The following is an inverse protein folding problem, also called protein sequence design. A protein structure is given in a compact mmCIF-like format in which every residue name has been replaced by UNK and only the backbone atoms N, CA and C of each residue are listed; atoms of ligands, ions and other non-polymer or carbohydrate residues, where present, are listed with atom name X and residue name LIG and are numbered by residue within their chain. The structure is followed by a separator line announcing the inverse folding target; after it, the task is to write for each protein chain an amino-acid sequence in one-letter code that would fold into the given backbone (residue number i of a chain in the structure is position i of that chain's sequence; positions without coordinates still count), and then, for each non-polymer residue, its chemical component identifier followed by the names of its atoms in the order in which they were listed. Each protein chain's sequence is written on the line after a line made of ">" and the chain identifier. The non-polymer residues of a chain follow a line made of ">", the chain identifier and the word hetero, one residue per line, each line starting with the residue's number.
data_IF_488130570133
#
_entry.id   IF_488130570133
#
_cell.length_a   1.000
_cell.length_b   1.000
_cell.length_c   1.000
_cell.angle_alpha   90.00
_cell.angle_beta   90.00
_cell.angle_gamma   90.00
#
_symmetry.space_group_name_H-M   'P 1'
#
loop_
_entity.id
_entity.type
_entity.pdbx_description
1 polymer ?
#
# COMPACT_ATOMS: atom_id res chain seq x y z
N UNK A 1 -11.43 -16.43 52.67
CA UNK A 1 -11.44 -15.01 51.80
C UNK A 1 -10.29 -14.38 52.53
N UNK A 2 -9.50 -14.99 51.28
CA UNK A 2 -7.75 -14.24 51.08
C UNK A 2 -7.27 -14.35 49.18
N UNK A 3 -8.25 -14.38 48.23
CA UNK A 3 -7.55 -14.22 46.78
C UNK A 3 -8.18 -13.25 45.86
N UNK A 4 -8.18 -11.88 46.42
CA UNK A 4 -8.81 -11.03 45.81
C UNK A 4 -7.14 -9.72 45.79
N UNK A 5 -6.88 -9.69 46.20
CA UNK A 5 -5.61 -8.67 46.24
C UNK A 5 -4.39 -8.72 45.15
N UNK A 6 -4.37 -10.06 44.56
CA UNK A 6 -3.02 -10.66 43.53
C UNK A 6 -3.78 -10.14 42.11
N UNK A 7 -4.97 -10.02 42.02
CA UNK A 7 -5.33 -10.05 40.57
C UNK A 7 -5.64 -8.76 39.67
N UNK A 8 -5.69 -7.53 40.68
CA UNK A 8 -5.64 -6.30 40.67
C UNK A 8 -4.44 -5.54 39.87
N UNK A 9 -3.16 -6.38 41.08
CA UNK A 9 -1.62 -5.73 40.53
C UNK A 9 -1.16 -6.42 39.11
N UNK A 10 -1.85 -7.33 38.75
CA UNK A 10 -1.53 -7.67 37.42
C UNK A 10 -1.93 -7.14 36.28
N UNK A 11 -3.24 -6.80 36.52
CA UNK A 11 -3.91 -6.10 35.13
C UNK A 11 -3.90 -4.48 35.19
N UNK A 12 -3.10 -3.83 36.39
CA UNK A 12 -2.26 -2.33 35.82
C UNK A 12 -1.37 -2.50 35.42
N UNK A 13 -0.15 -3.45 35.51
CA UNK A 13 1.15 -3.38 34.91
C UNK A 13 0.53 -4.07 33.53
N UNK A 14 -0.35 -4.79 32.94
CA UNK A 14 -0.31 -5.34 31.52
C UNK A 14 -1.04 -3.77 30.69
N UNK A 15 -1.58 -2.88 31.31
CA UNK A 15 -2.28 -1.84 31.01
C UNK A 15 -0.56 -0.37 30.18
N UNK A 16 0.39 -0.67 30.69
CA UNK A 16 0.93 -0.05 30.06
C UNK A 16 2.29 0.10 29.73
N UNK A 17 2.29 -1.49 28.79
CA UNK A 17 3.47 -1.91 27.36
C UNK A 17 2.80 -1.57 26.84
N UNK A 18 2.67 -0.96 25.63
CA UNK A 18 2.55 -1.00 24.40
C UNK A 18 4.45 -0.45 24.05
N UNK A 19 4.66 -1.64 23.03
CA UNK A 19 5.63 -1.08 21.97
C UNK A 19 4.61 -1.55 20.60
N UNK A 20 4.29 -0.26 20.77
CA UNK A 20 4.25 -0.42 18.95
C UNK A 20 4.98 -0.60 17.79
N UNK A 21 4.90 -1.49 16.96
CA UNK A 21 6.29 -1.57 16.12
C UNK A 21 5.49 -1.52 14.85
N UNK A 22 6.45 -0.57 14.41
CA UNK A 22 6.16 -0.02 12.66
C UNK A 22 6.99 1.07 12.40
N UNK A 23 7.47 1.26 11.20
CA UNK A 23 8.33 2.56 11.00
C UNK A 23 7.83 3.76 9.86
N UNK A 24 7.81 4.69 10.13
CA UNK A 24 7.88 5.80 9.08
C UNK A 24 8.66 5.79 8.35
N UNK A 25 8.26 6.25 6.86
CA UNK A 25 9.23 6.95 6.15
C UNK A 25 8.08 8.14 6.09
N UNK A 26 8.82 9.21 7.02
CA UNK A 26 8.12 10.93 6.33
C UNK A 26 9.13 11.19 5.14
N UNK A 27 8.99 11.23 3.99
CA UNK A 27 9.57 11.70 2.74
C UNK A 27 9.70 13.60 3.20
N UNK A 28 10.30 14.03 3.03
CA UNK A 28 10.53 15.64 2.79
C UNK A 28 9.06 16.48 1.86
N UNK A 29 8.25 16.66 3.13
CA UNK A 29 7.19 17.55 2.19
C UNK A 29 6.07 17.30 1.92
N UNK A 30 5.64 15.70 1.72
CA UNK A 30 4.68 15.17 1.63
C UNK A 30 3.87 14.20 2.69
N UNK A 31 3.15 14.47 3.20
CA UNK A 31 2.06 13.91 4.78
C UNK A 31 1.96 12.10 4.30
N UNK A 32 2.30 11.80 3.59
CA UNK A 32 2.73 10.41 3.40
C UNK A 32 3.13 9.44 5.00
N UNK A 33 1.94 9.48 5.31
CA UNK A 33 2.49 8.08 6.72
C UNK A 33 2.89 7.01 6.03
N UNK A 34 3.90 6.31 6.43
CA UNK A 34 4.35 4.72 6.26
C UNK A 34 4.27 4.14 7.70
N UNK A 35 3.40 2.78 6.81
CA UNK A 35 3.68 1.53 7.73
C UNK A 35 4.26 0.86 7.67
N UNK A 36 5.88 -0.02 8.32
CA UNK A 36 6.47 -0.47 7.91
C UNK A 36 6.86 -1.58 9.11
N UNK A 37 7.06 -3.01 8.82
CA UNK A 37 7.74 -3.47 9.74
C UNK A 37 9.34 -3.56 8.92
N UNK A 38 10.18 -3.48 10.30
CA UNK A 38 11.56 -3.30 10.28
C UNK A 38 11.90 -4.81 10.30
N UNK A 39 12.93 -5.49 9.70
CA UNK A 39 14.08 -6.38 9.77
C UNK A 39 14.57 -6.15 10.68
N UNK A 40 15.23 -6.52 11.96
CA UNK A 40 16.06 -6.28 13.20
C UNK A 40 17.41 -7.12 12.98
N UNK A 41 17.78 -7.09 11.88
CA UNK A 41 19.58 -7.26 11.86
C UNK A 41 19.89 -6.92 12.68
N UNK A 42 20.86 -7.55 13.35
CA UNK A 42 22.13 -6.46 14.22
C UNK A 42 22.88 -6.52 13.48
N UNK A 43 23.10 -6.18 12.03
CA UNK A 43 24.23 -5.87 11.23
C UNK A 43 23.72 -4.17 11.43
N UNK A 44 24.64 -3.36 11.78
CA UNK A 44 24.82 -1.87 11.46
C UNK A 44 24.67 -1.41 9.79
N UNK A 45 23.77 -0.80 9.39
CA UNK A 45 23.23 -0.57 8.46
C UNK A 45 24.94 -0.20 7.16
N UNK A 46 25.16 -0.91 6.18
CA UNK A 46 26.13 -0.91 4.94
C UNK A 46 25.57 -0.54 3.86
N UNK A 47 26.00 0.04 3.59
CA UNK A 47 25.88 0.72 1.90
C UNK A 47 25.48 -0.50 1.46
N UNK A 48 24.47 -0.36 0.45
CA UNK A 48 24.39 -1.44 -0.93
C UNK A 48 25.11 -1.53 -1.61
N UNK A 49 26.08 -2.19 -1.64
CA UNK A 49 27.06 -3.13 -2.35
C UNK A 49 26.91 -3.30 -3.68
N UNK A 50 27.10 -2.64 -4.73
CA UNK A 50 26.60 -3.95 -6.28
C UNK A 50 28.19 -4.56 -6.13
N UNK A 51 28.02 -5.93 -6.20
CA UNK A 51 29.56 -6.77 -5.98
C UNK A 51 29.47 -6.86 -7.90
N UNK A 52 31.01 -6.06 -8.46
CA UNK A 52 30.80 -6.27 -9.98
C UNK A 52 30.72 -7.73 -9.77
N UNK A 53 31.10 -9.10 -10.84
CA UNK A 53 31.83 -10.18 -11.60
C UNK A 53 33.23 -10.44 -10.87
N UNK A 54 34.22 -9.79 -10.46
CA UNK A 54 35.16 -9.47 -10.10
C UNK A 54 35.38 -8.64 -8.46
N UNK A 55 34.40 -8.61 -7.98
CA UNK A 55 34.54 -8.79 -6.40
C UNK A 55 34.44 -7.19 -6.19
N UNK A 56 34.29 -6.17 -6.71
CA UNK A 56 34.22 -4.71 -6.51
C UNK A 56 33.04 -4.35 -5.89
N UNK A 57 32.90 -3.76 -4.96
CA UNK A 57 31.56 -2.90 -4.63
C UNK A 57 31.52 -2.03 -5.17
N UNK A 58 30.16 -1.42 -5.31
CA UNK A 58 29.76 -0.61 -6.29
C UNK A 58 28.53 0.20 -4.96
N UNK A 59 28.23 1.26 -4.48
CA UNK A 59 27.68 2.25 -4.20
C UNK A 59 26.72 2.50 -4.88
N UNK A 60 25.39 2.76 -4.52
CA UNK A 60 24.44 3.17 -5.28
C UNK A 60 23.66 4.59 -4.42
N UNK A 61 23.54 5.80 -4.88
CA UNK A 61 23.06 6.80 -4.69
C UNK A 61 22.02 7.16 -5.54
N UNK A 62 20.60 7.12 -5.72
CA UNK A 62 19.60 7.54 -6.89
C UNK A 62 18.78 8.74 -5.91
N UNK A 63 18.24 9.42 -6.51
CA UNK A 63 18.75 11.18 -5.51
C UNK A 63 19.36 11.58 -4.60
N UNK A 64 19.03 11.98 -3.47
CA UNK A 64 19.74 12.03 -2.58
C UNK A 64 19.77 10.61 -1.04
N UNK A 65 19.22 9.56 -1.37
CA UNK A 65 19.12 8.44 -1.20
C UNK A 65 20.20 7.31 -1.51
N UNK A 66 21.19 7.01 -0.17
CA UNK A 66 21.88 6.02 -0.75
C UNK A 66 21.00 4.51 -0.18
N UNK A 67 21.06 3.95 -0.99
CA UNK A 67 20.21 2.06 -0.65
C UNK A 67 21.38 1.83 0.01
N UNK A 68 21.38 0.74 0.61
CA UNK A 68 21.72 0.22 1.87
C UNK A 68 21.15 -1.47 2.12
N UNK A 69 21.31 -2.49 1.49
CA UNK A 69 20.51 -3.49 2.17
C UNK A 69 21.67 -5.02 1.58
N UNK A 70 21.78 -6.08 2.27
CA UNK A 70 22.79 -7.13 2.38
C UNK A 70 21.84 -7.88 1.13
N UNK A 71 20.28 -7.69 1.64
CA UNK A 71 19.27 -8.65 0.72
C UNK A 71 18.90 -8.36 -0.84
N UNK A 72 19.85 -7.16 -1.17
CA UNK A 72 19.02 -6.38 -2.32
C UNK A 72 20.17 -6.65 -2.98
N UNK A 73 20.75 -7.35 -4.08
CA UNK A 73 21.94 -7.99 -4.87
C UNK A 73 21.83 -7.14 -6.51
N UNK A 74 21.91 -6.22 -6.12
CA UNK A 74 22.67 -4.96 -7.24
C UNK A 74 24.31 -6.01 -7.37
N UNK A 75 24.45 -5.66 -8.77
CA UNK A 75 25.28 -6.57 -9.48
C UNK A 75 25.59 -5.51 -10.65
N UNK A 76 27.14 -5.93 -11.12
CA UNK A 76 27.32 -5.52 -12.43
C UNK A 76 27.66 -6.64 -13.39
N UNK A 77 26.79 -6.58 -14.89
CA UNK A 77 27.20 -7.58 -15.77
C UNK A 77 28.32 -7.70 -15.89
N UNK A 78 28.87 -8.55 -17.43
CA UNK A 78 29.56 -8.39 -18.12
C UNK A 78 29.86 -7.65 -18.99
N UNK A 79 28.94 -6.61 -19.24
CA UNK A 79 28.92 -5.56 -20.28
C UNK A 79 28.84 -4.09 -19.01
N UNK A 80 29.15 -4.90 -17.86
CA UNK A 80 29.51 -3.36 -17.07
C UNK A 80 28.39 -2.39 -16.84
N UNK A 81 26.77 -3.02 -17.02
CA UNK A 81 25.87 -2.54 -16.65
C UNK A 81 25.37 -3.00 -15.33
N UNK A 82 25.15 -1.85 -14.52
CA UNK A 82 24.57 -1.77 -13.11
C UNK A 82 23.23 -2.49 -12.97
N UNK A 83 23.23 -3.60 -12.85
CA UNK A 83 21.86 -4.74 -12.46
C UNK A 83 21.14 -4.23 -11.35
N UNK A 84 19.96 -3.79 -11.22
CA UNK A 84 19.07 -3.23 -9.98
C UNK A 84 17.84 -4.23 -9.87
N UNK A 85 17.01 -5.28 -9.22
CA UNK A 85 16.22 -6.05 -8.48
C UNK A 85 15.16 -4.72 -9.14
N UNK A 86 13.84 -5.43 -9.54
CA UNK A 86 12.49 -4.77 -10.40
C UNK A 86 12.12 -4.45 -9.07
N UNK A 87 12.02 -4.79 -7.73
CA UNK A 87 11.18 -4.38 -6.99
C UNK A 87 11.73 -3.38 -5.98
N UNK A 88 12.87 -2.86 -6.29
CA UNK A 88 13.54 -1.46 -5.89
C UNK A 88 13.31 -0.35 -6.80
N UNK A 89 12.65 -0.69 -8.16
CA UNK A 89 12.98 0.59 -9.02
C UNK A 89 11.71 1.65 -8.66
N UNK A 90 10.58 1.19 -7.95
CA UNK A 90 9.37 1.78 -7.73
C UNK A 90 10.12 3.18 -6.51
N UNK A 91 10.82 2.64 -5.12
CA UNK A 91 10.76 3.73 -4.71
C UNK A 91 11.92 4.14 -4.90
N UNK A 92 13.06 3.64 -5.37
CA UNK A 92 14.56 4.20 -5.94
C UNK A 92 14.00 5.15 -6.82
N UNK A 93 13.40 5.19 -7.88
CA UNK A 93 12.75 6.13 -9.23
C UNK A 93 11.94 6.98 -8.71
N UNK A 94 11.10 6.69 -7.49
CA UNK A 94 9.86 7.50 -7.41
C UNK A 94 8.82 6.94 -8.98
N UNK A 95 8.73 5.82 -9.36
CA UNK A 95 8.30 5.53 -10.41
C UNK A 95 7.08 4.33 -10.65
N UNK A 96 6.52 3.96 -11.75
CA UNK A 96 5.57 2.64 -11.01
C UNK A 96 6.40 1.70 -11.96
N UNK A 97 6.55 0.45 -11.41
CA UNK A 97 7.63 -0.78 -12.20
C UNK A 97 7.00 -2.17 -12.07
N UNK A 98 6.63 -2.50 -13.12
CA UNK A 98 5.68 -3.82 -12.96
C UNK A 98 6.18 -4.86 -14.27
N UNK A 99 6.35 -6.06 -13.68
CA UNK A 99 6.55 -6.89 -14.31
C UNK A 99 5.29 -7.92 -14.57
N UNK A 100 4.86 -7.74 -16.29
CA UNK A 100 3.73 -8.31 -16.96
C UNK A 100 4.24 -9.79 -17.31
N UNK A 101 3.54 -10.63 -17.27
CA UNK A 101 3.64 -12.32 -18.13
C UNK A 101 4.85 -12.83 -17.63
N UNK A 102 5.50 -12.20 -16.54
CA UNK A 102 7.29 -13.03 -16.47
C UNK A 102 8.13 -12.62 -17.30
N UNK A 103 7.30 -12.01 -18.42
CA UNK A 103 8.55 -11.53 -19.20
C UNK A 103 8.80 -10.23 -20.15
N UNK A 104 7.81 -9.14 -19.71
CA UNK A 104 7.87 -7.55 -19.90
C UNK A 104 7.74 -6.70 -18.43
N UNK A 105 8.78 -5.87 -18.64
CA UNK A 105 9.32 -4.76 -17.58
C UNK A 105 8.33 -3.71 -17.71
N UNK A 106 7.47 -3.15 -17.34
CA UNK A 106 7.03 -1.62 -17.89
C UNK A 106 7.52 -0.67 -16.85
N UNK A 107 8.36 0.05 -16.51
CA UNK A 107 8.82 1.45 -15.61
C UNK A 107 7.87 2.55 -16.82
N UNK A 108 7.34 3.06 -15.72
CA UNK A 108 6.45 4.55 -15.96
C UNK A 108 7.07 5.89 -15.10
N UNK A 109 7.42 6.45 -15.41
CA UNK A 109 8.46 7.93 -14.49
C UNK A 109 7.52 9.01 -15.31
N UNK A 110 7.24 9.76 -14.51
CA UNK A 110 6.21 11.18 -15.22
C UNK A 110 5.17 10.76 -16.36
N UNK A 111 5.46 11.15 -17.35
CA UNK A 111 5.29 10.98 -18.68
C UNK A 111 5.87 9.63 -19.76
N UNK A 112 6.94 9.40 -19.01
CA UNK A 112 8.02 8.46 -19.75
C UNK A 112 7.63 7.11 -19.78
N UNK A 113 8.13 6.71 -20.36
CA UNK A 113 7.87 4.96 -20.86
C UNK A 113 8.79 4.21 -20.82
N UNK A 114 9.49 3.23 -20.89
CA UNK A 114 10.45 2.24 -20.72
C UNK A 114 10.34 0.86 -20.60
N UNK A 115 10.17 0.37 -21.81
CA UNK A 115 9.40 -0.99 -21.32
C UNK A 115 10.70 -1.97 -22.26
N UNK A 116 10.62 -2.97 -21.93
CA UNK A 116 11.91 -3.92 -22.08
C UNK A 116 11.01 -5.67 -22.00
N UNK A 117 11.66 -6.00 -23.13
CA UNK A 117 11.77 -8.06 -23.15
C UNK A 117 12.39 -8.99 -22.70
N UNK A 118 12.35 -9.90 -21.82
CA UNK A 118 13.45 -10.95 -21.70
C UNK A 118 14.13 -10.98 -22.66
N UNK A 119 13.37 -11.67 -23.98
CA UNK A 119 13.24 -12.12 -24.68
C UNK A 119 14.53 -11.22 -26.01
N UNK A 120 14.80 -9.68 -25.63
CA UNK A 120 15.21 -8.82 -26.32
C UNK A 120 16.98 -8.73 -26.17
N UNK A 121 17.23 -9.16 -24.83
CA UNK A 121 18.34 -9.15 -24.11
C UNK A 121 18.90 -8.03 -23.97
N UNK A 122 18.48 -6.59 -23.62
CA UNK A 122 18.59 -5.37 -23.59
C UNK A 122 18.75 -4.63 -22.58
N UNK A 123 18.92 -5.20 -21.35
CA UNK A 123 19.41 -4.91 -19.99
C UNK A 123 18.22 -5.21 -19.11
N UNK A 124 16.78 -6.16 -19.19
CA UNK A 124 15.79 -6.90 -18.53
C UNK A 124 16.53 -8.64 -18.64
N UNK A 125 16.48 -8.73 -17.37
CA UNK A 125 17.02 -10.06 -17.07
C UNK A 125 16.01 -10.80 -15.97
N UNK A 126 15.93 -12.58 -16.22
CA UNK A 126 15.66 -12.87 -15.07
C UNK A 126 17.06 -13.61 -14.16
N UNK A 127 17.50 -13.83 -13.12
CA UNK A 127 18.38 -14.15 -12.05
C UNK A 127 18.12 -14.22 -10.61
N UNK A 128 18.21 -16.04 -10.62
CA UNK A 128 17.95 -16.77 -8.92
C UNK A 128 15.82 -16.51 -8.95
N UNK A 129 15.12 -16.43 -9.79
CA UNK A 129 14.15 -16.34 -9.64
C UNK A 129 13.85 -14.99 -9.27
N UNK A 130 14.38 -13.59 -9.10
CA UNK A 130 14.51 -12.38 -9.76
C UNK A 130 14.68 -11.98 -10.68
N UNK A 131 13.73 -10.36 -10.82
CA UNK A 131 13.96 -9.63 -11.94
C UNK A 131 14.79 -8.14 -11.80
N UNK A 132 15.93 -8.15 -13.25
CA UNK A 132 16.54 -6.97 -12.51
C UNK A 132 16.46 -6.25 -13.96
N UNK A 133 16.43 -4.96 -13.86
CA UNK A 133 16.81 -4.01 -15.15
C UNK A 133 18.27 -3.17 -14.78
N UNK A 134 18.55 -3.12 -16.28
CA UNK A 134 19.76 -2.14 -16.20
C UNK A 134 19.86 -0.83 -15.62
N UNK A 135 20.09 -0.02 -14.72
CA UNK A 135 19.97 1.23 -14.51
C UNK A 135 20.56 2.24 -15.73
N UNK A 136 21.66 2.02 -16.33
CA UNK A 136 22.21 2.74 -17.70
C UNK A 136 21.14 3.05 -18.69
N UNK A 137 20.48 1.78 -18.86
CA UNK A 137 19.54 1.70 -19.83
C UNK A 137 17.88 2.51 -19.84
N UNK A 138 17.84 2.26 -18.24
CA UNK A 138 16.41 2.99 -17.45
C UNK A 138 16.63 4.39 -17.53
N UNK A 139 17.87 5.27 -17.12
CA UNK A 139 17.97 6.42 -17.26
C UNK A 139 18.30 7.13 -18.46
N UNK A 140 18.34 6.29 -19.60
CA UNK A 140 18.78 6.88 -21.19
C UNK A 140 17.05 7.58 -21.32
N UNK A 141 15.82 6.18 -20.86
CA UNK A 141 15.00 5.85 -21.44
C UNK A 141 13.88 7.15 -20.35
N UNK A 142 14.18 7.41 -19.04
CA UNK A 142 13.63 7.99 -18.11
C UNK A 142 13.99 9.14 -17.67
N UNK A 143 14.74 10.05 -18.67
CA UNK A 143 15.45 11.04 -19.41
C UNK A 143 16.01 11.40 -17.19
N UNK A 144 17.12 10.55 -16.97
CA UNK A 144 18.00 10.70 -15.73
C UNK A 144 19.16 10.77 -15.82
N UNK A 145 20.20 11.28 -15.00
CA UNK A 145 21.63 11.63 -14.85
C UNK A 145 22.24 10.66 -14.49
N UNK A 146 23.33 9.83 -14.84
CA UNK A 146 23.86 8.62 -14.28
C UNK A 146 25.23 8.99 -14.00
N UNK A 147 26.09 9.13 -12.76
CA UNK A 147 27.42 9.31 -13.03
C UNK A 147 27.90 8.39 -11.79
N UNK A 148 29.37 8.26 -12.21
CA UNK A 148 29.80 7.00 -11.20
C UNK A 148 31.02 7.82 -11.26
N UNK A 149 31.37 7.71 -9.67
CA UNK A 149 32.24 8.79 -9.02
C UNK A 149 33.29 7.27 -8.37
N UNK A 150 34.31 7.55 -9.38
CA UNK A 150 35.60 5.86 -9.11
C UNK A 150 36.34 6.02 -7.89
N UNK A 151 36.25 7.16 -7.96
CA UNK A 151 37.67 7.13 -5.91
C UNK A 151 36.26 6.81 -4.91
N UNK A 152 34.89 6.69 -5.06
CA UNK A 152 34.33 6.00 -3.76
C UNK A 152 33.36 5.00 -4.16
N UNK A 153 33.31 4.44 -5.79
CA UNK A 153 32.57 3.55 -6.43
C UNK A 153 31.49 3.79 -6.33
N UNK A 154 30.86 4.92 -6.36
CA UNK A 154 29.54 5.31 -6.11
C UNK A 154 28.83 5.61 -7.72
N UNK A 155 27.88 4.86 -7.53
CA UNK A 155 27.22 5.30 -8.90
C UNK A 155 26.03 6.36 -8.15
N UNK A 156 25.67 7.63 -9.01
CA UNK A 156 24.72 8.30 -8.99
C UNK A 156 23.72 8.83 -10.12
N UNK A 157 22.60 8.76 -9.43
CA UNK A 157 21.36 8.63 -10.60
C UNK A 157 20.44 9.94 -10.13
N UNK A 158 20.46 10.97 -10.60
CA UNK A 158 19.50 12.28 -10.53
C UNK A 158 18.78 12.62 -11.63
N UNK A 159 17.67 12.73 -10.94
CA UNK A 159 16.13 12.99 -12.04
C UNK A 159 16.74 14.39 -13.00
N UNK A 160 16.20 14.89 -13.79
CA UNK A 160 16.65 15.92 -14.66
C UNK A 160 15.19 16.60 -14.79
N UNK A 161 14.18 16.38 -13.87
CA UNK A 161 12.85 17.08 -14.15
C UNK A 161 12.82 17.90 -12.96
N UNK A 162 13.23 18.07 -12.24
CA UNK A 162 12.87 19.42 -11.14
C UNK A 162 11.94 20.08 -11.11
N UNK A 163 10.88 20.06 -10.05
CA UNK A 163 9.58 20.80 -10.56
C UNK A 163 8.64 20.48 -11.33
N UNK A 164 8.77 18.78 -12.05
CA UNK A 164 7.42 18.33 -13.03
C UNK A 164 6.71 17.70 -11.53
N UNK A 165 5.33 17.73 -12.15
CA UNK A 165 4.61 16.48 -11.18
C UNK A 165 5.32 15.26 -11.60
N UNK A 166 5.12 14.59 -10.34
CA UNK A 166 5.92 12.85 -10.48
C UNK A 166 4.40 11.80 -11.16
N UNK A 167 3.74 12.24 -11.59
CA UNK A 167 2.53 11.66 -11.99
C UNK A 167 1.52 12.16 -13.87
N UNK A 168 1.77 11.28 -14.14
CA UNK A 168 0.79 11.97 -15.39
C UNK A 168 -0.92 12.82 -14.96
N UNK A 169 -1.42 13.38 -16.28
CA UNK A 169 -2.55 14.20 -15.77
C UNK A 169 -4.04 13.53 -16.13
N UNK A 170 -3.40 12.23 -16.19
CA UNK A 170 -4.34 11.10 -16.36
C UNK A 170 -3.42 9.37 -16.17
N UNK A 171 -4.39 8.71 -15.22
CA UNK A 171 -3.82 7.42 -14.97
C UNK A 171 -4.63 6.69 -14.49
N UNK A 172 -5.08 5.60 -15.77
CA UNK A 172 -6.00 4.34 -14.89
C UNK A 172 -5.54 3.34 -14.72
N UNK A 173 -5.66 2.65 -13.73
CA UNK A 173 -5.38 0.71 -13.73
C UNK A 173 -5.72 -0.21 -14.01
N UNK A 174 -6.77 0.18 -14.82
CA UNK A 174 -7.44 -0.46 -15.72
C UNK A 174 -6.72 -0.94 -17.47
N UNK A 175 -6.24 0.02 -17.71
CA UNK A 175 -5.25 0.22 -18.80
C UNK A 175 -3.79 -0.45 -18.49
N UNK A 176 -3.48 -0.79 -17.25
CA UNK A 176 -2.37 -1.63 -16.40
C UNK A 176 -3.13 -2.89 -16.11
N UNK A 177 -3.89 -3.54 -16.12
CA UNK A 177 -4.41 -4.66 -15.59
C UNK A 177 -4.16 -5.00 -14.16
N UNK A 178 -4.29 -3.93 -13.81
CA UNK A 178 -4.34 -4.12 -12.23
C UNK A 178 -5.22 -3.57 -11.04
N UNK A 179 -6.39 -3.94 -11.54
CA UNK A 179 -7.60 -3.66 -10.99
C UNK A 179 -7.78 -5.14 -10.41
N UNK A 180 -8.34 -5.50 -9.66
CA UNK A 180 -9.58 -6.27 -8.58
C UNK A 180 -10.43 -6.73 -9.66
N UNK A 181 -10.60 -7.70 -9.34
CA UNK A 181 -12.44 -8.64 -9.81
C UNK A 181 -13.39 -7.43 -9.14
N UNK A 182 -14.30 -7.05 -10.14
CA UNK A 182 -15.33 -6.32 -9.54
C UNK A 182 -16.53 -6.99 -8.87
N UNK A 183 -16.76 -6.90 -7.78
CA UNK A 183 -17.79 -7.90 -6.61
C UNK A 183 -18.80 -6.96 -6.48
N UNK A 184 -19.98 -7.73 -5.68
CA UNK A 184 -20.67 -7.50 -5.30
C UNK A 184 -21.23 -7.82 -4.17
N UNK A 185 -21.34 -6.45 -3.11
CA UNK A 185 -21.65 -7.08 -1.55
C UNK A 185 -22.93 -7.29 -1.24
N UNK A 186 -23.74 -6.99 -2.19
CA UNK A 186 -25.29 -6.95 -1.68
C UNK A 186 -25.68 -6.25 -0.67
N UNK A 187 -26.54 -7.01 0.48
CA UNK A 187 -27.30 -5.76 1.55
C UNK A 187 -26.69 -5.47 2.53
N UNK A 188 -25.34 -6.31 2.24
CA UNK A 188 -23.91 -6.34 3.78
C UNK A 188 -23.27 -4.91 3.85
N UNK A 189 -23.13 -4.76 4.88
CA UNK A 189 -22.13 -3.55 5.76
C UNK A 189 -21.18 -3.82 5.11
N UNK A 190 -20.17 -4.79 4.23
CA UNK A 190 -19.01 -4.89 3.95
C UNK A 190 -17.83 -3.86 3.14
N UNK A 191 -18.03 -3.07 2.60
CA UNK A 191 -17.80 -2.25 1.56
C UNK A 191 -16.37 -1.85 2.14
N UNK A 192 -16.07 -1.45 3.37
CA UNK A 192 -14.70 -1.72 4.00
C UNK A 192 -14.17 -2.67 3.06
N UNK A 193 -14.15 -4.24 3.87
CA UNK A 193 -13.46 -5.22 3.39
C UNK A 193 -13.09 -5.31 1.95
N UNK A 194 -14.51 -5.08 1.40
CA UNK A 194 -14.54 -5.06 -0.44
C UNK A 194 -13.19 -4.56 -0.60
N UNK A 195 -13.03 -2.93 0.13
CA UNK A 195 -11.88 -1.82 -0.54
C UNK A 195 -10.64 -2.51 -0.07
N UNK A 196 -10.43 -2.73 1.27
CA UNK A 196 -9.34 -3.46 2.04
C UNK A 196 -9.02 -4.89 0.82
N UNK A 197 -9.67 -5.67 0.55
CA UNK A 197 -9.02 -6.27 -0.50
C UNK A 197 -8.32 -6.22 -1.71
N UNK A 198 -9.90 -5.32 -2.36
CA UNK A 198 -9.25 -4.79 -3.63
C UNK A 198 -8.20 -4.02 -3.68
N UNK A 199 -7.99 -3.30 -2.94
CA UNK A 199 -6.47 -2.50 -3.06
C UNK A 199 -5.33 -3.53 -2.61
N UNK A 200 -5.62 -4.09 -1.65
CA UNK A 200 -4.14 -5.49 -1.51
C UNK A 200 -4.37 -6.08 -3.06
N UNK A 201 -5.01 -6.46 -3.67
CA UNK A 201 -5.18 -7.67 -4.52
C UNK A 201 -4.57 -6.74 -6.28
N UNK A 202 -4.90 -5.49 -6.03
CA UNK A 202 -4.76 -4.41 -7.07
C UNK A 202 -3.09 -3.85 -6.77
N UNK A 203 -2.56 -4.14 -5.63
CA UNK A 203 -1.02 -3.80 -5.25
C UNK A 203 -0.16 -5.26 -5.82
N UNK A 204 -1.05 -6.43 -5.63
CA UNK A 204 0.15 -7.51 -6.22
C UNK A 204 -0.05 -7.49 -7.93
N UNK A 205 -1.01 -7.17 -8.21
CA UNK A 205 -1.46 -6.87 -9.44
C UNK A 205 -0.10 -6.19 -10.27
N UNK A 206 0.21 -6.69 -11.46
CA UNK A 206 0.12 -7.88 -12.46
C UNK A 206 0.84 -8.95 -12.03
N UNK A 207 1.55 -8.90 -10.93
CA UNK A 207 2.67 -10.18 -10.53
C UNK A 207 2.24 -11.04 -10.22
N UNK A 208 1.15 -10.71 -9.26
CA UNK A 208 0.16 -11.87 -8.66
C UNK A 208 -1.30 -11.36 -8.79
N UNK A 209 -2.07 -12.54 -9.62
CA UNK A 209 -3.54 -12.18 -9.93
C UNK A 209 -4.51 -13.26 -8.62
N UNK A 210 -4.49 -12.46 -7.43
CA UNK A 210 -5.08 -13.50 -6.28
C UNK A 210 -6.40 -12.36 -5.83
N UNK A 211 -7.46 -13.55 -5.15
CA UNK A 211 -8.59 -12.71 -4.62
C UNK A 211 -8.97 -13.47 -3.54
N UNK A 212 -8.89 -12.29 -2.56
CA UNK A 212 -9.02 -12.42 -1.52
C UNK A 212 -10.71 -12.72 -0.58
N UNK A 213 -10.95 -13.65 0.57
CA UNK A 213 -11.77 -13.74 0.88
C UNK A 213 -12.53 -12.49 2.09
N UNK A 214 -13.59 -11.72 1.49
CA UNK A 214 -13.94 -10.62 1.85
C UNK A 214 -15.12 -11.40 3.43
N UNK A 215 -15.50 -12.47 2.99
CA UNK A 215 -16.25 -13.19 4.38
C UNK A 215 -15.26 -13.16 5.68
N UNK A 216 -13.95 -13.90 5.07
CA UNK A 216 -13.11 -13.92 6.49
C UNK A 216 -12.71 -12.60 6.93
N UNK A 217 -12.23 -11.23 6.11
CA UNK A 217 -12.23 -10.39 7.08
C UNK A 217 -13.24 -9.75 7.66
N UNK A 218 -14.52 -9.70 6.91
CA UNK A 218 -15.39 -9.21 8.34
C UNK A 218 -16.31 -9.74 8.62
N UNK A 219 -15.92 -11.32 8.83
CA UNK A 219 -16.12 -12.02 10.25
C UNK A 219 -15.42 -13.04 11.09
N UNK A 220 -13.92 -13.26 11.07
CA UNK A 220 -12.59 -13.75 11.39
C UNK A 220 -11.79 -12.17 12.22
N UNK A 221 -12.09 -11.30 12.17
CA UNK A 221 -11.52 -10.03 12.47
C UNK A 221 -11.86 -9.79 14.25
N UNK A 222 -11.05 -9.28 14.93
CA UNK A 222 -10.86 -8.89 16.45
C UNK A 222 -11.56 -8.28 16.75
N UNK A 223 -12.56 -7.67 16.23
CA UNK A 223 -13.97 -6.94 16.10
C UNK A 223 -15.38 -7.64 16.28
N UNK A 224 -16.30 -7.18 17.18
CA UNK A 224 -17.12 -7.86 17.37
C UNK A 224 -18.19 -6.83 17.13
N UNK A 225 -18.30 -7.10 15.54
CA UNK A 225 -19.25 -6.57 14.65
C UNK A 225 -19.54 -7.71 13.56
N UNK A 226 -21.25 -7.40 13.43
CA UNK A 226 -21.53 -8.24 12.23
C UNK A 226 -21.47 -7.92 10.94
N UNK A 227 -21.61 -8.54 9.73
CA UNK A 227 -21.60 -8.15 8.46
C UNK A 227 -22.05 -6.81 8.45
N UNK A 228 -23.54 -7.06 8.95
CA UNK A 228 -24.70 -6.01 8.85
C UNK A 228 -24.73 -4.41 9.47
N UNK A 229 -23.52 -4.65 10.54
CA UNK A 229 -23.57 -3.38 11.23
C UNK A 229 -22.51 -2.30 10.59
N UNK A 230 -21.56 -2.96 9.44
CA UNK A 230 -21.26 -1.82 8.59
C UNK A 230 -19.25 -2.52 9.49
N UNK A 231 -18.66 -1.41 8.99
CA UNK A 231 -17.57 -1.21 9.64
C UNK A 231 -16.39 -0.61 9.06
N UNK A 232 -15.61 0.10 9.57
CA UNK A 232 -14.30 1.34 9.37
C UNK A 232 -13.30 0.43 8.31
N UNK A 233 -12.24 1.69 7.66
CA UNK A 233 -11.32 0.59 6.55
C UNK A 233 -9.74 0.36 7.83
N UNK A 234 -9.85 0.86 9.11
CA UNK A 234 -8.80 0.88 10.02
C UNK A 234 -8.84 -0.76 10.76
N UNK A 235 -10.22 -1.67 10.43
CA UNK A 235 -10.84 -3.16 10.64
C UNK A 235 -9.76 -3.97 9.14
N UNK A 236 -9.87 -3.91 8.56
CA UNK A 236 -9.25 -4.46 7.47
C UNK A 236 -6.99 -3.73 7.78
N UNK A 237 -7.03 -3.08 7.84
CA UNK A 237 -5.51 -2.83 8.52
C UNK A 237 -4.90 -3.63 9.66
N UNK A 238 -5.96 -3.94 10.53
CA UNK A 238 -5.70 -4.29 11.92
C UNK A 238 -5.66 -5.62 11.47
N UNK A 239 -7.10 -6.15 10.94
CA UNK A 239 -6.73 -7.96 10.51
C UNK A 239 -5.62 -8.30 9.76
N UNK A 240 -4.78 -7.32 8.64
CA UNK A 240 -3.75 -8.03 7.87
C UNK A 240 -2.45 -7.59 8.89
N UNK A 241 -2.54 -6.60 9.38
CA UNK A 241 -1.32 -6.36 10.67
C UNK A 241 -1.27 -7.51 11.82
N UNK A 242 -2.35 -8.39 12.22
CA UNK A 242 -2.68 -9.09 12.76
C UNK A 242 -1.95 -10.40 12.57
N UNK A 243 -2.05 -10.77 11.00
CA UNK A 243 -2.08 -11.77 10.28
C UNK A 243 -3.43 -12.50 10.23
N UNK A 244 -4.38 -12.47 10.70
CA UNK A 244 -5.61 -12.74 10.58
C UNK A 244 -5.72 -13.12 9.16
N UNK A 245 -5.20 -12.97 7.96
CA UNK A 245 -5.79 -13.05 6.97
C UNK A 245 -4.46 -12.53 5.99
N UNK A 246 -4.88 -11.64 4.74
CA UNK A 246 -6.18 -12.76 3.81
C UNK A 246 -5.64 -14.40 3.60
N UNK A 247 -6.91 -14.38 3.58
CA UNK A 247 -7.01 -15.89 3.28
C UNK A 247 -7.62 -16.02 1.58
N UNK A 248 -7.45 -17.26 0.91
CA UNK A 248 -8.09 -17.06 -0.73
C UNK A 248 -9.85 -16.63 -0.52
N UNK A 249 -10.01 -16.35 -1.36
CA UNK A 249 -11.47 -16.45 -1.81
C UNK A 249 -12.38 -17.89 -2.28
N UNK A 250 -11.50 -18.61 -2.42
CA UNK A 250 -11.95 -19.99 -2.77
C UNK A 250 -11.96 -20.79 -1.75
N UNK A 251 -11.16 -20.61 -0.58
CA UNK A 251 -11.15 -21.39 0.38
C UNK A 251 -12.39 -20.83 1.81
N UNK A 252 -12.52 -19.81 1.46
CA UNK A 252 -13.88 -18.81 2.43
C UNK A 252 -14.93 -17.94 1.54
N UNK A 253 -15.53 -18.65 0.71
CA UNK A 253 -16.46 -17.54 -0.37
C UNK A 253 -17.85 -16.59 0.19
N UNK A 254 -17.88 -15.76 -0.23
CA UNK A 254 -18.43 -14.47 0.04
C UNK A 254 -19.99 -14.51 -0.28
N UNK A 255 -20.63 -14.65 1.36
CA UNK A 255 -22.04 -14.72 1.32
C UNK A 255 -22.73 -15.62 0.91
N UNK A 256 -22.17 -16.76 1.98
CA UNK A 256 -23.03 -18.06 2.25
C UNK A 256 -23.14 -17.95 3.86
N UNK A 257 -23.04 -16.32 4.26
CA UNK A 257 -22.94 -16.31 5.81
C UNK A 257 -22.59 -17.45 7.06
N UNK A 258 -21.19 -18.20 6.34
CA UNK A 258 -20.03 -18.58 7.28
C UNK A 258 -18.79 -18.02 6.98
N UNK A 259 -18.03 -18.68 7.82
CA UNK A 259 -16.38 -18.07 8.03
C UNK A 259 -15.69 -19.79 8.20
N UNK A 260 -14.30 -19.43 8.02
CA UNK A 260 -13.38 -20.64 8.54
C UNK A 260 -12.40 -19.74 9.28
N UNK A 261 -12.44 -20.41 10.58
CA UNK A 261 -11.30 -20.02 11.54
C UNK A 261 -10.43 -20.51 11.61
N UNK A 262 -10.34 -21.54 10.56
CA UNK A 262 -9.00 -22.33 10.44
C UNK A 262 -8.30 -22.32 9.32
N UNK A 263 -8.41 -21.50 9.18
CA UNK A 263 -7.40 -20.52 7.62
C UNK A 263 -6.38 -19.59 7.84
N UNK A 264 -4.87 -20.21 7.48
CA UNK A 264 -4.38 -19.10 7.42
C UNK A 264 -3.31 -17.91 6.66
N UNK A 265 -3.49 -17.13 7.39
CA UNK A 265 -3.01 -15.80 6.37
C UNK A 265 -1.94 -17.33 4.87
N UNK A 266 -2.15 -16.23 4.16
CA UNK A 266 -1.19 -16.90 2.49
C UNK A 266 -0.22 -15.46 2.12
N UNK A 267 -0.72 -13.99 2.79
CA UNK A 267 0.11 -13.09 2.28
C UNK A 267 0.41 -12.37 4.07
N UNK A 268 1.46 -11.98 4.01
CA UNK A 268 1.85 -10.94 5.21
C UNK A 268 2.06 -9.50 5.22
N UNK A 269 1.11 -8.46 5.03
CA UNK A 269 1.77 -7.05 4.72
C UNK A 269 1.97 -6.51 5.82
N UNK A 270 3.34 -6.64 5.29
CA UNK A 270 4.46 -5.69 6.17
C UNK A 270 4.41 -4.10 6.09
N UNK A 271 3.97 -3.25 5.20
CA UNK A 271 4.02 -2.08 5.19
C UNK A 271 1.96 -1.42 4.67
N UNK A 272 1.62 -0.63 5.60
CA UNK A 272 0.45 0.33 5.51
C UNK A 272 0.69 1.56 5.46
N UNK A 273 0.80 2.53 4.08
CA UNK A 273 0.76 3.91 4.07
C UNK A 273 -0.51 4.50 4.55
N UNK A 274 -0.54 5.71 5.15
CA UNK A 274 -1.91 6.18 5.29
C UNK A 274 -1.43 7.50 5.07
N UNK A 275 -2.37 7.86 3.58
CA UNK A 275 -2.27 9.36 3.08
C UNK A 275 -3.16 10.27 4.01
N UNK A 276 -2.84 11.33 4.42
CA UNK A 276 -3.50 12.47 4.95
C UNK A 276 -4.41 12.84 3.86
N UNK A 277 -5.94 13.09 4.73
CA UNK A 277 -6.98 13.72 4.22
C UNK A 277 -7.19 14.96 3.28
N UNK A 278 -7.29 14.18 1.69
CA UNK A 278 -7.23 15.31 0.88
C UNK A 278 -5.70 15.39 0.10
N UNK A 279 -4.58 15.25 0.74
CA UNK A 279 -3.66 15.06 0.01
C UNK A 279 -3.71 14.17 -2.00
N UNK A 280 -4.32 14.94 -2.69
CA UNK A 280 -4.95 14.47 -3.73
C UNK A 280 -3.75 14.31 -4.00
N UNK A 281 -2.52 14.66 -4.51
CA UNK A 281 -1.16 14.45 -4.98
C UNK A 281 -0.40 13.29 -4.14
N UNK A 282 -0.32 12.78 -3.10
CA UNK A 282 -0.12 11.91 -2.42
C UNK A 282 -0.80 10.44 -2.70
N UNK A 283 -2.27 10.54 -3.35
CA UNK A 283 -3.14 10.05 -3.89
C UNK A 283 -2.89 9.61 -5.02
N UNK A 284 -2.43 10.12 -5.63
CA UNK A 284 -1.71 9.91 -6.85
C UNK A 284 -1.02 9.17 -7.32
N UNK A 285 -0.11 9.45 -6.48
CA UNK A 285 2.01 8.76 -6.63
C UNK A 285 1.55 7.56 -5.90
N UNK A 286 0.72 7.53 -4.86
CA UNK A 286 0.53 6.01 -4.62
C UNK A 286 -0.53 4.67 -5.66
N UNK A 287 -1.38 5.39 -6.06
CA UNK A 287 -2.45 4.94 -7.35
C UNK A 287 -1.00 4.72 -8.25
N UNK A 288 0.04 5.03 -8.44
CA UNK A 288 0.61 5.17 -9.61
C UNK A 288 1.68 4.10 -9.39
N UNK A 289 2.19 4.19 -8.05
CA UNK A 289 3.50 3.60 -7.50
C UNK A 289 3.00 1.60 -6.97
N UNK A 290 2.09 1.79 -6.68
CA UNK A 290 1.63 0.72 -5.40
C UNK A 290 0.15 0.15 -6.26
N UNK A 291 -0.67 0.88 -7.04
CA UNK A 291 -1.60 0.13 -7.31
C UNK A 291 -2.84 0.94 -6.28
N UNK A 292 -4.40 0.18 -6.52
CA UNK A 292 -5.35 0.79 -5.59
C UNK A 292 -5.14 1.43 -4.85
N UNK A 293 -5.74 2.88 -4.06
CA UNK A 293 -6.13 3.40 -2.62
C UNK A 293 -7.67 3.27 -2.34
N UNK A 294 -7.48 2.22 -1.24
CA UNK A 294 -8.75 2.70 -0.60
C UNK A 294 -8.80 3.59 0.37
N UNK A 295 -10.48 4.41 -0.34
CA UNK A 295 -10.43 5.52 0.61
C UNK A 295 -12.38 5.57 0.79
N UNK A 296 -12.70 6.13 1.92
CA UNK A 296 -13.77 6.37 2.11
C UNK A 296 -14.43 7.50 1.48
N UNK A 297 -16.02 7.37 1.12
CA UNK A 297 -17.01 8.86 0.70
C UNK A 297 -18.44 8.38 1.51
N UNK A 298 -19.50 9.72 1.59
CA UNK A 298 -20.00 9.68 2.12
C UNK A 298 -21.06 9.03 0.43
N UNK A 299 -21.71 7.83 0.66
CA UNK A 299 -22.83 7.65 -0.75
C UNK A 299 -24.07 8.17 -0.51
N UNK A 300 -25.04 8.58 -0.81
CA UNK A 300 -26.34 9.17 -1.10
C UNK A 300 -27.12 7.68 -1.97
N UNK A 301 -26.36 6.76 -2.65
CA UNK A 301 -26.76 5.96 -3.42
C UNK A 301 -26.96 4.72 -2.89
N UNK A 302 -28.47 4.14 -2.79
CA UNK A 302 -28.84 3.28 -2.02
C UNK A 302 -29.25 2.20 -2.80
N UNK A 303 -29.04 1.91 -4.07
CA UNK A 303 -29.33 1.09 -4.72
C UNK A 303 -29.08 1.63 -6.12
N UNK A 304 -28.42 0.57 -7.50
CA UNK A 304 -28.77 0.49 -9.04
C UNK A 304 -29.97 1.54 -9.16
N UNK A 305 -31.40 1.65 -8.72
CA UNK A 305 -32.29 2.29 -8.58
C UNK A 305 -32.33 3.17 -7.98
N UNK A 306 -31.20 4.31 -6.99
CA UNK A 306 -31.84 5.35 -6.71
C UNK A 306 -31.69 5.91 -7.21
N UNK A 307 -32.22 7.44 -6.81
CA UNK A 307 -32.08 8.84 -7.56
C UNK A 307 -31.30 9.82 -6.93
N UNK A 308 -30.58 10.12 -6.96
CA UNK A 308 -29.85 11.21 -6.19
C UNK A 308 -29.59 12.63 -6.81
N UNK A 309 -29.64 13.77 -6.29
CA UNK A 309 -28.95 14.98 -6.57
C UNK A 309 -27.27 14.90 -7.37
N UNK A 310 -27.13 14.08 -6.67
CA UNK A 310 -25.56 14.22 -6.35
C UNK A 310 -24.82 13.22 -7.50
N UNK A 311 -25.47 12.42 -8.03
CA UNK A 311 -25.13 10.86 -9.39
C UNK A 311 -25.98 11.10 -10.36
N UNK A 312 -24.67 11.18 -11.44
CA UNK A 312 -24.92 11.58 -13.24
C UNK A 312 -24.96 10.45 -13.54
N UNK A 313 -25.78 9.10 -13.73
CA UNK A 313 -25.98 8.27 -14.29
C UNK A 313 -25.66 8.14 -15.84
N UNK A 314 -25.61 9.35 -16.79
CA UNK A 314 -25.06 9.05 -18.00
C UNK A 314 -23.61 9.05 -18.30
N UNK A 315 -23.19 9.94 -17.34
CA UNK A 315 -21.33 9.90 -16.90
C UNK A 315 -20.70 8.95 -15.95
N UNK A 316 -21.91 8.67 -15.52
CA UNK A 316 -21.50 7.59 -14.12
C UNK A 316 -20.66 8.62 -13.20
N UNK A 317 -21.06 9.85 -12.72
CA UNK A 317 -20.15 11.03 -12.14
C UNK A 317 -20.98 11.37 -10.82
N UNK A 318 -19.80 11.57 -9.30
CA UNK A 318 -20.58 11.40 -8.47
C UNK A 318 -19.97 12.17 -7.62
N UNK A 319 -20.92 13.28 -7.10
CA UNK A 319 -20.30 14.32 -6.15
C UNK A 319 -20.84 14.93 -5.46
N UNK A 320 -20.64 14.74 -3.88
CA UNK A 320 -21.32 15.09 -2.68
C UNK A 320 -20.85 16.14 -1.98
N UNK A 321 -21.67 17.08 -1.63
CA UNK A 321 -21.08 18.90 -1.49
C UNK A 321 -22.05 19.29 0.10
N UNK A 322 -22.20 17.61 0.44
CA UNK A 322 -22.95 17.91 1.90
C UNK A 322 -21.78 17.95 3.58
N UNK A 323 -22.45 17.92 4.18
CA UNK A 323 -21.80 18.10 5.43
C UNK A 323 -21.65 16.16 6.50
N UNK A 324 -22.23 15.14 5.89
CA UNK A 324 -22.22 13.98 6.66
C UNK A 324 -20.83 13.40 6.41
N UNK A 325 -20.66 12.55 7.55
CA UNK A 325 -19.50 11.98 7.31
C UNK A 325 -19.45 10.78 6.37
N UNK A 326 -18.38 10.04 6.35
CA UNK A 326 -18.75 8.96 5.02
C UNK A 326 -19.00 7.85 5.52
N UNK A 327 -19.77 7.13 4.56
CA UNK A 327 -20.29 5.83 5.12
C UNK A 327 -20.06 4.70 4.24
N UNK A 328 -19.60 4.96 3.16
CA UNK A 328 -19.02 4.02 2.35
C UNK A 328 -17.49 3.93 1.77
N UNK A 329 -17.00 2.52 1.45
CA UNK A 329 -15.18 2.52 1.32
C UNK A 329 -15.40 2.22 -0.57
N UNK A 330 -14.29 2.86 -0.67
CA UNK A 330 -13.83 2.60 -2.28
C UNK A 330 -12.80 2.36 -2.95
N UNK A 331 -12.48 1.77 -4.12
CA UNK A 331 -11.05 1.80 -4.43
C UNK A 331 -10.73 3.12 -5.54
N UNK A 332 -9.99 4.51 -4.75
CA UNK A 332 -9.28 5.16 -5.76
C UNK A 332 -8.08 4.36 -7.35
N UNK A 333 -8.81 4.39 -8.38
CA UNK A 333 -7.92 3.23 -9.24
C UNK A 333 -7.56 3.99 -10.35
N UNK A 334 -7.30 5.59 -10.19
CA UNK A 334 -6.67 6.35 -11.08
C UNK A 334 -7.28 7.18 -11.31
N UNK A 335 -7.18 8.97 -12.01
CA UNK A 335 -7.70 9.95 -11.78
C UNK A 335 -7.27 10.41 -13.52
N UNK A 336 -8.32 11.50 -13.54
CA UNK A 336 -8.25 12.60 -15.15
C UNK A 336 -8.13 13.99 -14.54
N UNK A 337 -7.14 14.86 -14.04
CA UNK A 337 -7.28 16.07 -14.36
C UNK A 337 -8.44 17.02 -15.19
N UNK A 338 -8.20 16.56 -16.12
CA UNK A 338 -9.44 16.89 -16.98
C UNK A 338 -10.72 16.46 -17.30
N UNK A 339 -10.95 15.92 -16.39
CA UNK A 339 -12.29 15.36 -16.22
C UNK A 339 -13.89 16.24 -15.89
N UNK A 340 -14.40 16.29 -17.37
CA UNK A 340 -15.27 17.78 -17.35
C UNK A 340 -16.57 18.08 -16.16
N UNK A 341 -16.26 19.33 -15.60
CA UNK A 341 -17.21 18.96 -14.57
C UNK A 341 -18.92 19.18 -14.96
N UNK A 342 -18.53 19.42 -16.23
CA UNK A 342 -19.98 19.69 -16.52
C UNK A 342 -21.09 17.93 -16.19
N UNK A 343 -20.02 17.00 -16.01
CA UNK A 343 -20.52 15.98 -16.19
C UNK A 343 -21.21 15.16 -14.60
N UNK A 344 -20.55 16.35 -13.74
CA UNK A 344 -21.52 15.96 -12.75
C UNK A 344 -22.69 16.88 -12.38
N UNK A 345 -23.97 16.41 -11.62
CA UNK A 345 -24.79 17.07 -11.76
C UNK A 345 -25.09 18.28 -10.35
N UNK A 346 -23.86 18.48 -10.16
CA UNK A 346 -23.70 20.02 -8.95
C UNK A 346 -22.60 20.60 -9.90
N UNK A 347 -23.04 22.06 -9.35
CA UNK A 347 -21.90 22.96 -10.11
C UNK A 347 -20.96 23.00 -9.51
N UNK A 348 -19.87 22.72 -9.96
CA UNK A 348 -18.32 22.48 -9.89
C UNK A 348 -17.58 23.66 -10.19
N UNK A 349 -16.28 24.27 -9.27
CA UNK A 349 -15.82 25.47 -9.57
C UNK A 349 -14.27 24.95 -10.76
N UNK A 350 -14.27 23.57 -11.09
CA UNK A 350 -13.30 22.87 -11.82
C UNK A 350 -13.32 21.78 -12.65
N UNK A 351 -12.84 21.87 -13.31
CA UNK A 351 -12.51 19.85 -13.65
C UNK A 351 -12.00 18.91 -12.89
N UNK A 352 -12.02 17.64 -13.23
CA UNK A 352 -10.92 16.65 -12.15
C UNK A 352 -11.73 15.95 -11.45
N UNK A 353 -11.24 14.13 -11.59
CA UNK A 353 -12.11 13.28 -10.68
C UNK A 353 -11.07 11.76 -10.49
N UNK A 354 -11.37 11.66 -9.25
CA UNK A 354 -10.92 9.82 -9.11
C UNK A 354 -11.51 9.01 -10.01
N UNK A 355 -11.12 7.89 -10.72
CA UNK A 355 -11.69 7.12 -11.19
C UNK A 355 -11.86 6.14 -9.88
N UNK A 356 -12.91 5.40 -9.55
CA UNK A 356 -13.19 4.90 -8.08
C UNK A 356 -13.53 3.69 -9.03
N UNK A 357 -13.37 1.80 -8.22
CA UNK A 357 -13.66 1.15 -8.35
C UNK A 357 -14.94 0.61 -6.61
N UNK A 358 -16.13 0.29 -7.45
CA UNK A 358 -16.87 -0.20 -6.43
C UNK A 358 -17.29 -1.31 -6.10
N UNK A 359 -18.44 -1.58 -5.00
CA UNK A 359 -18.51 -2.90 -4.71
C UNK A 359 -19.77 -3.23 -4.90
N UNK A 360 -20.65 -2.94 -5.92
CA UNK A 360 -21.72 -2.83 -6.43
C UNK A 360 -21.94 -3.91 -7.89
N UNK A 361 -21.28 -4.88 -7.64
CA UNK A 361 -21.33 -5.46 -9.01
C UNK A 361 -21.00 -4.28 -10.49
N UNK A 362 -20.54 -4.85 -11.36
CA UNK A 362 -20.41 -4.54 -12.82
C UNK A 362 -21.84 -3.98 -13.56
N UNK A 363 -22.91 -4.22 -13.38
CA UNK A 363 -23.99 -3.65 -13.30
C UNK A 363 -24.58 -2.40 -12.77
N UNK A 364 -23.31 -1.81 -11.83
CA UNK A 364 -23.39 -0.34 -11.34
C UNK A 364 -21.84 0.51 -12.51
N UNK A 365 -22.13 1.51 -12.41
CA UNK A 365 -21.60 2.93 -13.04
C UNK A 365 -21.13 1.90 -14.43
N UNK A 366 -19.58 2.54 -14.75
CA UNK A 366 -19.17 1.79 -15.91
C UNK A 366 -18.15 0.21 -15.89
N UNK A 367 -19.15 -0.59 -15.46
CA UNK A 367 -18.73 -1.76 -15.32
C UNK A 367 -18.02 -1.72 -13.90
N UNK A 368 -18.93 -1.44 -13.08
CA UNK A 368 -18.00 -1.25 -11.42
C UNK A 368 -17.49 -0.11 -11.05
N UNK A 369 -17.25 0.67 -12.07
CA UNK A 369 -16.09 1.88 -11.70
C UNK A 369 -17.21 2.75 -12.20
N UNK A 370 -16.54 4.31 -11.29
CA UNK A 370 -17.41 5.30 -11.56
C UNK A 370 -16.14 6.43 -11.20
N UNK A 371 -16.78 7.72 -11.39
CA UNK A 371 -16.18 8.56 -11.07
C UNK A 371 -16.60 9.88 -10.07
N UNK A 372 -15.57 9.98 -9.36
CA UNK A 372 -15.80 11.08 -8.35
C UNK A 372 -15.07 12.60 -7.95
N UNK A 373 -15.64 13.43 -8.23
CA UNK A 373 -14.71 14.50 -8.06
C UNK A 373 -13.71 15.11 -7.52
N UNK A 374 -13.09 16.26 -7.14
CA UNK A 374 -12.11 16.20 -6.42
C UNK A 374 -12.66 17.58 -5.65
N UNK A 375 -13.91 17.92 -6.11
CA UNK A 375 -14.49 18.58 -5.24
C UNK A 375 -15.73 17.98 -4.03
N UNK A 376 -15.30 16.93 -4.57
CA UNK A 376 -16.59 16.10 -3.59
C UNK A 376 -16.11 16.14 -1.94
N UNK A 377 -17.20 15.95 -0.86
CA UNK A 377 -16.67 16.31 -0.10
C UNK A 377 -16.28 15.39 1.16
N UNK A 378 -15.70 14.55 1.08
CA UNK A 378 -15.26 13.15 1.40
C UNK A 378 -14.23 12.63 1.14
N UNK A 379 -14.45 12.01 -0.90
CA UNK A 379 -13.08 11.56 -1.46
C UNK A 379 -11.77 11.95 -0.79
N UNK A 380 -11.13 10.80 -0.84
CA UNK A 380 -9.92 10.89 -0.28
C UNK A 380 -9.91 11.61 1.23
N UNK A 381 -10.48 11.45 2.26
CA UNK A 381 -10.22 11.07 3.34
C UNK A 381 -9.74 10.71 4.53
N UNK A 382 -10.20 9.12 4.57
CA UNK A 382 -9.07 7.98 4.51
C UNK A 382 -8.50 6.63 3.57
N UNK A 383 -7.20 7.48 3.78
CA UNK A 383 -6.70 6.76 2.45
C UNK A 383 -5.79 5.46 2.63
N UNK A 384 -6.15 4.77 2.20
CA UNK A 384 -4.80 3.34 2.61
C UNK A 384 -4.59 2.83 1.73
N UNK A 385 -3.04 2.32 1.47
CA UNK A 385 -2.36 1.88 0.63
C UNK A 385 -1.42 0.60 1.02
N UNK A 386 -1.43 -0.67 0.66
CA UNK A 386 -0.73 -1.80 0.98
C UNK A 386 0.52 -1.82 0.30
N UNK A 387 1.49 -1.81 0.65
CA UNK A 387 2.57 -2.46 -0.01
C UNK A 387 3.33 -3.18 0.95
N UNK A 388 4.85 -3.72 -0.06
CA UNK A 388 5.98 -4.59 1.08
C UNK A 388 4.28 -5.69 1.40
N UNK A 389 4.18 -6.62 0.29
CA UNK A 389 3.44 -7.59 0.24
C UNK A 389 4.04 -8.73 0.18
N UNK A 390 4.28 -9.94 1.51
CA UNK A 390 5.47 -10.91 1.20
C UNK A 390 4.52 -12.35 1.36
N UNK A 391 5.02 -13.54 1.46
CA UNK A 391 4.49 -14.90 1.18
C UNK A 391 4.77 -14.75 2.77
N UNK A 392 3.45 -15.83 3.24
CA UNK A 392 3.29 -15.94 4.70
C UNK A 392 4.42 -16.98 5.26
N UNK A 393 5.51 -17.31 4.36
CA UNK A 393 6.45 -18.08 4.42
C UNK A 393 7.86 -17.46 5.23
N UNK A 394 7.33 -16.58 5.47
CA UNK A 394 8.57 -15.02 5.63
C UNK A 394 9.17 -15.00 7.30
N UNK A 395 7.80 -15.27 8.08
CA UNK A 395 8.03 -15.43 9.35
C UNK A 395 7.51 -16.53 10.00
N UNK A 396 8.14 -17.41 11.02
CA UNK A 396 7.33 -18.27 11.88
C UNK A 396 6.29 -17.72 12.93
N UNK A 397 6.27 -17.01 13.32
CA UNK A 397 5.55 -16.64 14.82
C UNK A 397 5.66 -14.54 14.64
N UNK A 398 4.21 -14.51 14.64
CA UNK A 398 4.18 -12.98 15.33
C UNK A 398 3.61 -12.93 17.08
N UNK A 399 4.30 -11.78 17.79
CA UNK A 399 3.32 -11.54 18.84
C UNK A 399 3.25 -10.05 18.75
N UNK A 400 1.31 -10.14 19.63
CA UNK A 400 1.44 -8.79 18.72
C UNK A 400 -0.04 -8.37 20.69
N UNK A 401 -0.10 -6.98 20.91
CA UNK A 401 -1.52 -6.97 21.78
C UNK A 401 -2.18 -6.08 21.22
N UNK A 402 -2.26 -5.59 20.05
CA UNK A 402 -3.04 -4.90 19.30
C UNK A 402 -4.01 -5.42 18.38
N UNK A 403 -4.37 -6.37 18.44
CA UNK A 403 -5.34 -6.73 17.53
C UNK A 403 -6.32 -6.21 16.64
N UNK A 404 -6.79 -4.75 17.64
CA UNK A 404 -7.76 -4.02 16.96
C UNK A 404 -7.13 -3.24 15.80
N UNK A 405 -5.76 -2.96 16.13
CA UNK A 405 -4.67 -2.08 15.16
C UNK A 405 -4.31 -0.64 16.62
N UNK A 406 -4.50 0.25 15.71
CA UNK A 406 -4.47 1.82 16.55
C UNK A 406 -5.82 2.41 16.61
N UNK A 407 -5.92 2.67 17.78
CA UNK A 407 -7.34 3.09 18.40
C UNK A 407 -6.90 4.40 19.73
N UNK A 408 -5.96 4.65 19.68
CA UNK A 408 -5.51 6.17 20.51
C UNK A 408 -4.38 5.82 21.12
N UNK A 409 -3.75 7.18 21.52
CA UNK A 409 -2.52 7.55 22.15
C UNK A 409 -2.45 7.45 23.80
N UNK A 410 -1.96 7.22 24.47
CA UNK A 410 -1.53 7.82 25.90
C UNK A 410 -0.04 7.79 26.04
N UNK A 411 -0.32 8.74 26.87
CA UNK A 411 0.94 9.59 27.71
C UNK A 411 1.09 10.62 28.79
N UNK A 412 2.25 10.56 29.44
CA UNK A 412 2.47 11.03 30.80
C UNK A 412 2.83 12.84 30.56
N UNK A 413 2.33 13.48 29.37
CA UNK A 413 2.83 14.65 29.07
C UNK A 413 4.38 15.35 29.49
N UNK A 414 5.10 14.26 29.39
CA UNK A 414 6.60 14.56 29.49
C UNK A 414 7.52 13.97 27.94
N UNK A 415 8.24 14.58 27.94
CA UNK A 415 9.55 14.56 26.66
C UNK A 415 10.28 13.25 26.63
N UNK A 416 10.57 12.58 27.44
CA UNK A 416 10.69 11.23 27.79
C UNK A 416 9.62 10.61 28.30
N UNK A 417 9.32 8.96 27.29
CA UNK A 417 8.33 8.22 27.96
C UNK A 417 8.45 6.87 27.35
N UNK A 418 8.67 6.31 27.89
CA UNK A 418 9.21 4.92 27.50
C UNK A 418 7.77 3.23 27.33
N UNK A 419 7.94 2.87 26.54
CA UNK A 419 6.42 1.54 26.46
C UNK A 419 7.41 0.70 25.75
N UNK A 420 6.50 -0.56 26.57
CA UNK A 420 7.19 -1.58 26.62
C UNK A 420 6.20 -3.05 26.46
N UNK A 421 6.17 -3.59 25.39
CA UNK A 421 5.16 -4.86 25.42
C UNK A 421 6.58 -6.15 25.53
N UNK A 422 5.78 -7.50 26.44
CA UNK A 422 6.38 -7.76 26.71
C UNK A 422 5.84 -9.39 26.58
N UNK A 423 6.49 -10.15 25.96
CA UNK A 423 5.94 -11.71 25.31
C UNK A 423 7.07 -12.70 25.63
N UNK A 424 6.46 -13.82 25.80
CA UNK A 424 7.20 -15.25 25.98
C UNK A 424 7.47 -15.88 24.55
N UNK A 425 8.39 -15.82 24.14
CA UNK A 425 9.06 -16.91 22.99
C UNK A 425 8.65 -18.25 23.40
N UNK A 426 7.43 -18.42 22.03
CA UNK A 426 7.16 -20.44 21.83
C UNK A 426 8.08 -21.56 22.30
N UNK A 427 9.38 -20.87 21.56
CA UNK A 427 10.63 -21.63 21.58
C UNK A 427 11.54 -20.74 21.54
N UNK A 428 13.23 -21.59 21.09
CA UNK A 428 14.37 -20.94 20.56
C UNK A 428 13.96 -20.20 19.74
N UNK A 429 13.69 -18.98 19.30
CA UNK A 429 13.69 -18.07 18.47
C UNK A 429 14.82 -16.65 18.20
N UNK A 430 14.70 -16.53 16.89
CA UNK A 430 15.61 -14.96 16.96
C UNK A 430 14.41 -14.01 16.07
N UNK A 431 14.27 -12.81 16.97
CA UNK A 431 13.85 -11.50 16.44
C UNK A 431 14.08 -11.08 15.28
N UNK A 432 13.08 -11.17 14.27
CA UNK A 432 13.63 -10.89 12.96
C UNK A 432 13.20 -9.42 12.27
N UNK A 433 11.78 -9.33 12.95
CA UNK A 433 11.76 -7.75 12.25
C UNK A 433 10.49 -7.42 14.02
N UNK A 434 10.56 -6.21 14.10
CA UNK A 434 9.54 -5.16 14.67
C UNK A 434 8.83 -4.12 14.42
N UNK A 435 7.65 -4.42 14.72
CA UNK A 435 6.54 -3.21 13.50
C UNK A 435 5.61 -2.16 14.47
N UNK A 436 5.62 -1.30 13.87
CA UNK A 436 4.84 -0.10 14.98
C UNK A 436 3.31 0.86 13.96
N UNK A 437 2.98 1.44 14.83
CA UNK A 437 2.03 2.47 14.03
C UNK A 437 2.60 4.07 14.37
N UNK A 438 3.20 4.36 13.26
CA UNK A 438 3.59 5.86 13.17
C UNK A 438 2.94 6.91 13.08
N UNK A 439 2.56 7.88 14.24
CA UNK A 439 1.78 8.56 14.50
C UNK A 439 1.89 9.97 13.85
N UNK A 440 3.27 10.53 13.88
CA UNK A 440 3.39 11.68 13.48
C UNK A 440 4.63 11.63 12.55
N UNK A 441 5.14 12.60 11.29
CA UNK A 441 5.82 12.77 10.71
C UNK A 441 7.12 13.54 11.17
N UNK A 442 8.08 13.28 10.42
CA UNK A 442 9.51 13.61 10.96
C UNK A 442 10.19 13.40 12.45
N UNK A 443 10.02 11.80 12.77
CA UNK A 443 10.24 11.63 13.87
C UNK A 443 11.16 10.64 14.12
N UNK A 444 12.13 10.78 14.88
CA UNK A 444 12.66 9.48 14.69
C UNK A 444 13.07 8.43 16.25
N UNK A 445 12.69 7.24 15.55
CA UNK A 445 12.56 6.17 16.51
C UNK A 445 13.89 5.23 16.22
N UNK A 446 14.19 4.95 17.97
CA UNK A 446 14.98 3.92 18.09
C UNK A 446 14.64 3.16 18.83
#
# INVERSE_FOLDING_TARGET
>A
MKYSKRYIAFTFILALIFVSNFYIYAKDSSTLGAFRGAQIDNTIWSPLVAADVNGTTIRLRIENKEYTSEDEHVYMDENRNIMVPVSMLRDALNSSAHVYNKNELLVEKHSLTADFKLADNNGFVQYKGQFYASLDKLSKLLDMTCSFDTATNTLTMTDKSEGVSTVPTKYDLRERQRVSLIRDQGSYGTCWAFAATSALESALMPEEQLLFSVDHMSMSNSFNVNQYDGGEYTMGMAYLAAWQGPVYDADDPYGDGVTRDDLAAVKHVQQMLIIDGKDYQGIKEAVFKYGGVQTSLYSTIASSKTKTPYYNKQTNSYCYMGQDKPNHDVVIIGWDDNYPKENFNVDLEGDGAFICQNSWGSSFGDNGVFYVSYYDTNVGTHNVVYTDIESADNYDNIYQSDLCGWVGKMGYDKEDMYGANIFTAQSAESLRASGFYATAADTSYK
#
